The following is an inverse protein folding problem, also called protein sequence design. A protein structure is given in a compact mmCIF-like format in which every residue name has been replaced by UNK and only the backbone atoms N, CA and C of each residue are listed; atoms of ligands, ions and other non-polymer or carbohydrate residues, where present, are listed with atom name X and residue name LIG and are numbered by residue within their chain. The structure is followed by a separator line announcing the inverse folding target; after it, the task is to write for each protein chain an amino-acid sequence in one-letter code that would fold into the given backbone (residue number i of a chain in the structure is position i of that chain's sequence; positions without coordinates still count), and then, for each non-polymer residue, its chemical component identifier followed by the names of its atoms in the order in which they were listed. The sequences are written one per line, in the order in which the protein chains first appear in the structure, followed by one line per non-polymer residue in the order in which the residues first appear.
data_IF_243898297438
#
_entry.id   IF_243898297438
#
_cell.length_a   1.000
_cell.length_b   1.000
_cell.length_c   1.000
_cell.angle_alpha   90.00
_cell.angle_beta   90.00
_cell.angle_gamma   90.00
#
_symmetry.space_group_name_H-M   'P 1'
#
loop_
_entity.id
_entity.type
_entity.pdbx_description
1 polymer ?
#
# COMPACT_ATOMS: atom_id res chain seq x y z
N UNK A 1 -22.31 -4.00 28.02
CA UNK A 1 -21.38 -2.73 28.51
C UNK A 1 -20.49 -2.79 27.58
N UNK A 2 -20.08 -1.41 26.53
CA UNK A 2 -19.66 -0.82 26.12
C UNK A 2 -18.31 -0.47 26.70
N UNK A 3 -17.52 -0.92 26.72
CA UNK A 3 -16.23 0.06 27.96
C UNK A 3 -16.19 0.88 26.85
N UNK A 4 -16.16 2.45 27.54
CA UNK A 4 -15.99 3.58 27.39
C UNK A 4 -14.40 3.81 27.10
N UNK A 5 -13.67 3.64 25.59
CA UNK A 5 -12.39 4.02 25.47
C UNK A 5 -12.46 5.55 26.12
N UNK A 6 -10.77 5.70 27.00
CA UNK A 6 -10.56 6.88 27.56
C UNK A 6 -10.39 7.82 26.30
N UNK A 7 -11.09 9.30 27.13
CA UNK A 7 -11.20 10.01 26.02
C UNK A 7 -9.76 10.62 24.92
N UNK A 8 -8.87 10.64 25.47
CA UNK A 8 -7.53 10.67 24.49
C UNK A 8 -7.54 9.26 23.41
N UNK A 9 -8.20 8.01 23.88
CA UNK A 9 -7.95 7.68 22.55
C UNK A 9 -9.45 7.71 21.54
N UNK A 10 -10.80 8.37 22.09
CA UNK A 10 -11.28 8.40 21.36
C UNK A 10 -11.09 9.88 20.07
N UNK A 11 -10.46 10.99 20.81
CA UNK A 11 -10.05 12.33 20.33
C UNK A 11 -8.55 11.89 19.24
N UNK A 12 -7.89 11.31 19.68
CA UNK A 12 -6.17 10.67 18.31
C UNK A 12 -7.35 9.67 17.56
N UNK A 13 -8.61 9.06 17.73
CA UNK A 13 -9.44 7.76 16.81
C UNK A 13 -10.25 8.92 15.72
N UNK A 14 -10.63 10.07 16.04
CA UNK A 14 -11.14 10.95 15.19
C UNK A 14 -10.39 12.11 14.32
N UNK A 15 -9.47 12.36 15.07
CA UNK A 15 -8.27 12.74 14.45
C UNK A 15 -7.50 12.40 13.19
N UNK A 16 -7.31 10.85 13.33
CA UNK A 16 -6.92 9.71 12.36
C UNK A 16 -8.06 10.03 11.26
N UNK A 17 -9.38 9.32 11.55
CA UNK A 17 -10.24 9.36 10.54
C UNK A 17 -10.54 10.68 10.04
N UNK A 18 -10.21 11.84 10.40
CA UNK A 18 -10.16 13.31 9.31
C UNK A 18 -8.93 13.38 8.55
N UNK A 19 -7.93 12.93 9.62
CA UNK A 19 -6.53 12.95 8.55
C UNK A 19 -7.13 11.81 7.20
N UNK A 20 -7.14 10.96 6.98
CA UNK A 20 -7.34 9.96 6.14
C UNK A 20 -8.25 10.16 5.03
N UNK A 21 -9.92 11.16 5.58
CA UNK A 21 -10.27 11.67 4.81
C UNK A 21 -9.65 12.79 3.93
N UNK A 22 -9.37 13.87 4.56
CA UNK A 22 -8.20 15.06 3.79
C UNK A 22 -7.05 14.32 2.63
N UNK A 23 -6.58 13.41 3.10
CA UNK A 23 -5.38 12.67 2.43
C UNK A 23 -6.52 11.60 0.81
N UNK A 24 -7.47 11.49 1.24
CA UNK A 24 -8.03 10.86 -0.13
C UNK A 24 -8.30 11.90 -0.62
N UNK A 25 -9.18 12.93 -0.29
CA UNK A 25 -9.45 14.43 -0.80
C UNK A 25 -8.70 14.72 -1.58
N UNK A 26 -7.64 14.77 -0.99
CA UNK A 26 -6.00 15.48 -2.20
C UNK A 26 -5.72 14.28 -3.17
N UNK A 27 -5.76 12.89 -2.87
CA UNK A 27 -5.36 12.01 -3.62
C UNK A 27 -6.48 11.91 -5.20
N UNK A 28 -8.08 12.61 -4.43
CA UNK A 28 -9.31 12.29 -5.38
C UNK A 28 -8.51 13.52 -6.63
N UNK A 29 -8.33 14.41 -5.87
CA UNK A 29 -7.99 16.19 -6.46
C UNK A 29 -6.95 15.42 -7.27
N UNK A 30 -5.57 15.17 -7.16
CA UNK A 30 -4.64 14.96 -7.91
C UNK A 30 -5.09 14.10 -8.80
N UNK A 31 -6.22 12.74 -9.01
CA UNK A 31 -6.47 12.13 -9.72
C UNK A 31 -7.41 13.07 -11.26
N UNK A 32 -8.25 14.17 -10.58
CA UNK A 32 -8.47 14.75 -11.19
C UNK A 32 -7.69 15.76 -12.45
N UNK A 33 -6.96 16.07 -11.72
CA UNK A 33 -5.43 17.19 -12.50
C UNK A 33 -4.51 16.31 -13.52
N UNK A 34 -4.69 15.00 -12.87
CA UNK A 34 -3.58 13.86 -13.99
C UNK A 34 -4.56 13.92 -15.56
N UNK A 35 -6.18 13.35 -14.95
CA UNK A 35 -6.97 13.12 -15.53
C UNK A 35 -7.50 14.09 -16.87
N UNK A 36 -7.29 15.36 -16.54
CA UNK A 36 -7.62 16.58 -17.21
C UNK A 36 -5.99 17.05 -17.80
N UNK A 37 -4.72 16.51 -17.47
CA UNK A 37 -3.61 16.81 -18.20
C UNK A 37 -3.47 16.09 -19.29
N UNK A 38 -3.24 16.90 -20.60
CA UNK A 38 -2.90 16.41 -21.79
C UNK A 38 -2.02 15.69 -21.95
N UNK A 39 -1.92 14.60 -20.91
CA UNK A 39 -0.64 14.26 -20.66
C UNK A 39 -0.59 12.65 -21.24
N UNK A 40 0.58 11.87 -21.48
CA UNK A 40 0.66 10.47 -21.73
C UNK A 40 -0.32 9.53 -20.90
N UNK A 41 -1.06 9.54 -20.41
CA UNK A 41 -1.72 8.78 -18.81
C UNK A 41 -2.76 8.49 -19.61
N UNK A 42 -3.20 9.08 -20.58
CA UNK A 42 -4.66 8.98 -21.11
C UNK A 42 -4.30 7.32 -22.32
N UNK A 43 -3.36 6.85 -22.64
CA UNK A 43 -2.71 5.62 -22.99
C UNK A 43 -2.36 4.58 -22.66
N UNK A 44 -2.41 4.70 -21.42
CA UNK A 44 -1.77 3.32 -20.37
C UNK A 44 -2.93 2.41 -20.20
N UNK A 45 -2.54 1.17 -20.97
CA UNK A 45 -3.26 -0.29 -20.44
C UNK A 45 -3.94 0.02 -19.21
N UNK A 46 -5.08 0.30 -18.57
CA UNK A 46 -5.96 -0.43 -17.24
C UNK A 46 -6.57 -1.27 -17.19
N UNK A 47 -6.28 -2.56 -16.37
CA UNK A 47 -7.46 -3.49 -16.47
C UNK A 47 -8.60 -3.30 -16.39
N UNK A 48 -9.35 -3.20 -17.32
CA UNK A 48 -10.70 -3.22 -17.13
C UNK A 48 -11.65 -3.98 -15.28
N UNK A 49 -10.78 -4.60 -15.17
CA UNK A 49 -11.54 -5.81 -14.23
C UNK A 49 -10.89 -4.58 -12.13
N UNK A 50 -10.09 -4.03 -12.56
CA UNK A 50 -9.66 -3.01 -11.30
C UNK A 50 -10.57 -1.98 -11.85
N UNK A 51 -11.45 -1.54 -12.80
CA UNK A 51 -12.14 -0.31 -13.09
C UNK A 51 -13.67 -0.43 -11.61
N UNK A 52 -13.78 -1.19 -10.77
CA UNK A 52 -15.26 -1.03 -9.88
C UNK A 52 -15.28 0.00 -8.97
N UNK A 53 -13.93 0.84 -9.32
CA UNK A 53 -13.89 1.93 -7.68
C UNK A 53 -14.30 3.50 -8.17
N UNK A 54 -15.59 3.44 -8.15
CA UNK A 54 -15.86 4.99 -7.54
C UNK A 54 -15.45 6.29 -8.79
N UNK A 55 -16.47 6.17 -9.60
CA UNK A 55 -16.33 8.18 -10.29
C UNK A 55 -14.70 8.19 -11.21
N UNK A 56 -13.60 7.85 -11.07
CA UNK A 56 -12.50 7.78 -11.68
C UNK A 56 -11.60 6.90 -11.62
N UNK A 57 -12.14 5.62 -11.85
CA UNK A 57 -11.39 4.46 -11.66
C UNK A 57 -9.88 4.38 -12.02
N UNK A 58 -9.89 5.02 -13.09
CA UNK A 58 -8.43 5.02 -13.73
C UNK A 58 -7.32 5.41 -13.14
N UNK A 59 -6.97 6.09 -11.74
CA UNK A 59 -5.91 6.54 -11.23
C UNK A 59 -6.02 6.03 -10.11
N UNK A 60 -7.25 5.33 -9.34
CA UNK A 60 -7.58 4.56 -7.78
C UNK A 60 -7.31 3.07 -8.15
N UNK A 61 -6.13 2.62 -8.02
CA UNK A 61 -5.61 0.98 -7.56
C UNK A 61 -6.34 0.26 -7.13
N UNK A 62 -6.86 1.10 -6.06
CA UNK A 62 -7.13 0.41 -4.25
C UNK A 62 -8.98 0.55 -4.51
N UNK A 63 -9.69 -0.43 -4.00
CA UNK A 63 -10.79 -0.76 -3.29
C UNK A 63 -10.70 0.77 -2.34
N UNK A 64 -11.73 1.63 -2.35
CA UNK A 64 -11.74 3.00 -1.66
C UNK A 64 -12.05 2.70 -0.05
N UNK A 65 -12.89 1.53 0.46
CA UNK A 65 -13.62 0.97 1.48
C UNK A 65 -12.39 0.17 2.21
N UNK A 66 -11.75 -0.68 1.68
CA UNK A 66 -10.48 -1.30 1.88
C UNK A 66 -9.12 -0.13 1.96
N UNK A 67 -8.73 0.40 1.70
CA UNK A 67 -8.10 1.14 1.63
C UNK A 67 -8.03 2.05 2.76
N UNK A 68 -9.55 3.21 3.04
CA UNK A 68 -9.67 3.45 4.34
C UNK A 68 -9.78 2.53 5.57
N UNK A 69 -9.91 1.30 5.69
CA UNK A 69 -9.96 0.32 6.82
C UNK A 69 -8.49 -0.15 6.97
N UNK A 70 -7.59 -0.33 5.88
CA UNK A 70 -6.16 0.00 5.87
C UNK A 70 -5.08 0.76 6.55
N UNK A 71 -6.16 1.90 6.16
CA UNK A 71 -5.04 3.55 6.70
C UNK A 71 -5.78 3.97 8.36
N UNK A 72 -6.78 3.07 8.45
CA UNK A 72 -7.32 2.77 10.09
C UNK A 72 -6.31 2.09 11.19
N UNK A 73 -5.98 1.19 10.11
CA UNK A 73 -5.35 0.18 10.95
C UNK A 73 -4.23 0.48 10.83
N UNK A 74 -3.18 1.16 10.17
CA UNK A 74 -2.15 1.46 9.85
C UNK A 74 -1.76 2.74 11.32
N UNK A 75 -2.35 3.76 11.68
CA UNK A 75 -2.40 5.03 12.27
C UNK A 75 -2.80 4.28 13.64
N UNK A 76 -4.11 3.68 13.53
CA UNK A 76 -4.03 2.82 14.74
C UNK A 76 -3.42 2.03 15.55
N UNK A 77 -2.07 1.79 14.92
CA UNK A 77 -1.11 0.83 15.35
C UNK A 77 0.19 1.85 15.35
N UNK A 78 -0.15 3.22 15.53
CA UNK A 78 0.70 3.96 15.44
C UNK A 78 2.06 3.75 14.79
N UNK A 79 1.55 3.47 13.05
CA UNK A 79 2.57 3.08 11.85
C UNK A 79 2.84 5.15 11.76
N UNK A 80 4.33 5.05 11.57
CA UNK A 80 5.01 5.91 11.42
C UNK A 80 5.90 5.77 9.91
N UNK A 81 6.51 4.71 9.83
CA UNK A 81 7.57 3.79 8.78
C UNK A 81 6.84 2.89 8.02
N UNK A 82 6.56 3.19 6.70
CA UNK A 82 6.35 1.84 5.32
C UNK A 82 7.19 1.41 4.59
N UNK A 83 7.19 0.27 4.40
CA UNK A 83 7.81 -0.46 3.09
C UNK A 83 6.76 -0.65 2.17
N UNK A 84 6.80 -0.06 0.82
CA UNK A 84 5.97 -0.54 -0.21
C UNK A 84 6.24 -0.89 -1.04
N UNK A 85 5.75 -2.20 -1.31
CA UNK A 85 6.42 -2.73 -3.02
C UNK A 85 5.55 -2.49 -4.05
N UNK A 86 5.58 -1.91 -4.95
CA UNK A 86 4.96 -1.48 -6.45
C UNK A 86 4.64 -0.40 -5.86
N UNK A 87 4.85 0.55 -6.90
CA UNK A 87 4.54 2.02 -7.07
C UNK A 87 3.13 2.15 -7.65
N UNK A 88 3.34 1.54 -8.91
CA UNK A 88 2.08 1.65 -9.37
C UNK A 88 1.89 2.88 -10.62
N UNK A 89 1.00 2.49 -11.79
CA UNK A 89 1.26 3.75 -12.75
C UNK A 89 0.97 5.10 -12.25
N UNK A 90 0.52 5.61 -11.15
CA UNK A 90 -0.28 6.70 -10.66
C UNK A 90 -0.01 6.87 -9.15
N UNK A 91 0.70 5.70 -8.60
CA UNK A 91 1.62 6.05 -7.12
C UNK A 91 -0.14 6.60 -6.27
N UNK A 92 -0.73 6.40 -6.23
CA UNK A 92 -2.41 6.85 -5.63
C UNK A 92 -2.16 6.14 -4.02
N UNK A 93 -1.41 4.87 -3.97
CA UNK A 93 -1.25 4.42 -2.15
C UNK A 93 -0.36 5.32 -1.57
N UNK A 94 1.02 4.91 -2.64
CA UNK A 94 2.32 5.61 -2.08
C UNK A 94 2.04 7.15 -1.42
N UNK A 95 0.86 7.96 -2.11
CA UNK A 95 0.90 9.29 -2.08
C UNK A 95 0.20 9.74 -1.10
N UNK A 96 -1.37 8.53 -0.83
CA UNK A 96 -2.41 9.17 0.54
C UNK A 96 -0.76 8.88 1.86
N UNK A 97 -0.09 7.41 1.53
CA UNK A 97 0.77 7.50 2.45
C UNK A 97 1.38 8.39 2.76
N UNK A 98 1.95 9.25 1.76
CA UNK A 98 3.15 9.82 2.36
C UNK A 98 2.31 11.66 2.91
N UNK A 99 1.48 11.44 2.65
CA UNK A 99 0.49 12.55 3.85
C UNK A 99 0.07 11.99 4.92
N UNK A 100 0.31 10.96 5.52
CA UNK A 100 -0.14 10.54 6.70
C UNK A 100 0.51 10.30 7.63
N UNK A 101 2.20 9.20 7.11
CA UNK A 101 3.57 9.00 8.15
C UNK A 101 4.58 9.77 8.10
N UNK A 102 5.46 9.29 8.78
CA UNK A 102 6.67 10.48 8.66
C UNK A 102 7.40 9.66 7.65
N UNK A 103 7.71 8.65 7.10
CA UNK A 103 9.09 8.05 6.21
C UNK A 103 8.20 6.77 5.35
N UNK A 104 8.20 7.00 3.67
CA UNK A 104 8.11 5.92 3.00
C UNK A 104 9.01 5.73 2.57
N UNK A 105 9.45 4.81 2.21
CA UNK A 105 10.31 3.56 1.13
C UNK A 105 9.28 2.72 0.61
N UNK A 106 9.49 3.30 -0.63
CA UNK A 106 8.99 2.36 -1.84
C UNK A 106 9.55 1.62 -3.13
N UNK A 107 9.78 0.20 -2.97
CA UNK A 107 10.42 -0.36 -4.38
C UNK A 107 9.33 -0.37 -5.41
N UNK A 108 9.79 -0.05 -6.78
CA UNK A 108 8.78 0.27 -7.86
C UNK A 108 10.05 -0.53 -9.01
N UNK A 109 9.58 -1.38 -9.77
CA UNK A 109 10.21 -2.20 -10.89
C UNK A 109 10.15 -1.39 -12.47
N UNK A 110 9.49 -0.33 -12.44
CA UNK A 110 9.01 0.36 -13.91
C UNK A 110 9.61 1.13 -13.61
N UNK A 111 10.98 2.09 -14.18
CA UNK A 111 11.71 3.14 -13.88
C UNK A 111 10.46 4.48 -14.55
N UNK A 112 9.90 3.86 -15.71
CA UNK A 112 8.80 4.57 -16.42
C UNK A 112 7.45 5.31 -15.08
N UNK A 113 7.08 4.75 -13.91
CA UNK A 113 6.30 4.99 -13.06
C UNK A 113 7.30 5.76 -12.15
N UNK A 114 8.72 5.54 -11.62
CA UNK A 114 9.21 6.38 -11.14
C UNK A 114 9.30 7.74 -11.79
N UNK A 115 9.97 7.95 -13.07
CA UNK A 115 10.04 9.26 -13.57
C UNK A 115 8.48 9.77 -13.94
N UNK A 116 7.45 8.75 -13.88
CA UNK A 116 5.99 10.25 -13.62
C UNK A 116 5.65 10.27 -12.52
N UNK A 117 6.35 9.98 -11.55
CA UNK A 117 6.33 10.59 -9.43
C UNK A 117 7.33 11.36 -9.59
N UNK A 118 7.91 11.61 -9.96
CA UNK A 118 9.63 12.00 -9.58
C UNK A 118 9.65 13.35 -9.07
N UNK A 119 8.40 13.96 -10.54
CA UNK A 119 8.22 15.79 -9.74
C UNK A 119 7.32 16.13 -8.38
N UNK A 120 6.89 15.37 -7.48
CA UNK A 120 6.11 15.13 -6.99
C UNK A 120 7.08 14.60 -5.70
N UNK A 121 7.87 14.03 -5.19
CA UNK A 121 8.68 13.17 -4.30
C UNK A 121 9.41 14.71 -3.19
N UNK A 122 8.77 14.34 -2.28
CA UNK A 122 9.86 14.74 -1.06
C UNK A 122 10.65 13.89 -0.52
N UNK A 123 11.58 14.40 -1.01
CA UNK A 123 13.13 13.10 -0.61
C UNK A 123 13.37 13.52 0.66
N UNK A 124 12.71 14.17 1.58
CA UNK A 124 13.12 14.40 3.50
C UNK A 124 12.42 13.61 3.80
N UNK A 125 10.84 12.84 3.24
CA UNK A 125 9.93 12.09 4.20
C UNK A 125 9.65 10.29 2.50
N UNK A 126 10.10 10.51 1.98
CA UNK A 126 10.10 9.56 0.43
C UNK A 126 11.27 9.35 -0.13
N UNK A 127 11.83 7.63 -0.23
CA UNK A 127 12.75 7.26 -0.75
C UNK A 127 12.01 6.05 -1.80
N UNK A 128 12.22 6.08 -2.85
CA UNK A 128 12.14 5.47 -3.90
C UNK A 128 13.16 4.62 -4.23
N UNK A 129 13.36 2.84 -4.58
CA UNK A 129 14.27 2.16 -4.83
C UNK A 129 13.69 1.48 -6.28
N UNK A 130 14.26 1.90 -7.30
CA UNK A 130 13.98 2.15 -8.49
C UNK A 130 14.50 0.48 -9.06
N UNK A 131 14.12 -0.90 -8.91
CA UNK A 131 14.38 -2.31 -9.44
C UNK A 131 13.87 -3.26 -8.82
N UNK A 132 14.25 -4.72 -9.45
CA UNK A 132 13.12 -5.91 -8.95
C UNK A 132 13.54 -6.28 -7.54
N UNK A 133 12.28 -6.48 -6.87
CA UNK A 133 12.30 -6.02 -5.58
C UNK A 133 12.57 -7.84 -4.95
N UNK A 134 12.82 -8.61 -5.97
CA UNK A 134 13.72 -10.07 -5.52
C UNK A 134 15.17 -10.07 -5.63
N UNK A 135 15.78 -9.15 -5.98
CA UNK A 135 17.09 -8.58 -6.52
C UNK A 135 17.82 -8.25 -4.92
N UNK A 136 19.16 -8.74 -4.77
CA UNK A 136 20.00 -8.64 -3.62
C UNK A 136 20.26 -7.16 -3.67
N UNK A 137 20.46 -6.59 -4.51
CA UNK A 137 20.51 -5.20 -4.54
C UNK A 137 19.87 -4.26 -3.62
N UNK A 138 18.11 -4.49 -4.33
CA UNK A 138 17.22 -4.00 -4.00
C UNK A 138 16.74 -4.09 -2.40
N UNK A 139 17.08 -5.35 -2.13
CA UNK A 139 16.59 -5.53 -0.82
C UNK A 139 17.84 -5.17 -0.03
N UNK A 140 18.73 -5.16 -0.09
CA UNK A 140 20.07 -4.56 0.48
C UNK A 140 19.88 -3.00 0.53
N UNK A 141 19.28 -2.11 0.02
CA UNK A 141 18.67 -1.16 -0.25
C UNK A 141 17.65 -0.32 0.91
N UNK A 142 16.78 -1.68 0.90
CA UNK A 142 15.68 -1.35 1.76
C UNK A 142 15.90 -2.02 3.14
N UNK A 143 17.06 -2.42 3.20
CA UNK A 143 17.63 -2.66 4.76
C UNK A 143 18.37 -2.09 5.09
N UNK A 144 18.76 -0.97 4.82
CA UNK A 144 19.35 0.49 4.98
C UNK A 144 18.38 1.68 5.88
N UNK A 145 16.78 1.27 5.70
CA UNK A 145 16.28 2.10 6.51
C UNK A 145 15.19 1.64 7.16
N UNK A 146 15.07 -0.38 7.43
CA UNK A 146 14.71 -0.79 8.54
C UNK A 146 15.17 -0.76 10.09
N UNK A 147 14.64 -0.97 10.26
CA UNK A 147 13.04 -1.44 10.60
C UNK A 147 12.23 -0.60 10.47
N UNK A 148 10.93 -0.93 9.57
CA UNK A 148 10.00 -0.32 9.23
C UNK A 148 8.19 -0.49 10.57
N UNK A 149 8.07 0.21 10.42
CA UNK A 149 6.67 -0.27 11.14
C UNK A 149 5.42 -1.26 10.75
N UNK A 150 5.41 -1.19 9.50
CA UNK A 150 4.69 -1.87 8.28
C UNK A 150 5.32 -2.03 6.88
N UNK A 151 4.88 -3.25 6.39
CA UNK A 151 5.35 -3.71 5.32
C UNK A 151 3.99 -3.45 4.63
N UNK A 152 4.02 -3.14 2.72
CA UNK A 152 2.90 -3.13 2.28
C UNK A 152 2.85 -4.03 0.94
N UNK A 153 2.42 -5.21 0.59
CA UNK A 153 3.56 -5.85 -0.71
C UNK A 153 2.22 -5.63 -1.80
N UNK A 154 2.39 -4.60 -3.11
CA UNK A 154 1.13 -4.64 -4.22
C UNK A 154 2.20 -4.40 -5.28
N UNK A 155 3.05 -5.34 -5.44
CA UNK A 155 4.07 -5.29 -6.63
C UNK A 155 3.31 -6.52 -7.71
N UNK A 156 4.60 -7.67 -8.08
CA UNK A 156 3.96 -8.12 -9.12
C UNK A 156 2.91 -9.00 -8.47
N UNK A 157 1.71 -9.55 -9.12
CA UNK A 157 0.83 -10.60 -8.30
C UNK A 157 1.05 -12.06 -8.34
N UNK A 158 2.15 -12.57 -9.38
CA UNK A 158 2.56 -13.75 -9.39
C UNK A 158 3.01 -14.72 -8.13
N UNK A 159 2.39 -15.90 -7.78
CA UNK A 159 3.10 -16.53 -6.61
C UNK A 159 4.56 -16.52 -6.24
N UNK A 160 5.25 -16.99 -7.68
CA UNK A 160 6.75 -16.50 -6.82
C UNK A 160 7.26 -14.97 -6.38
N UNK A 161 6.53 -14.32 -6.99
CA UNK A 161 6.91 -12.90 -6.24
C UNK A 161 6.42 -12.83 -4.97
N UNK A 162 5.00 -12.71 -5.11
CA UNK A 162 4.42 -12.40 -3.88
C UNK A 162 5.47 -13.63 -2.61
N UNK A 163 5.57 -14.46 -2.99
CA UNK A 163 5.98 -15.10 -1.83
C UNK A 163 7.41 -14.76 -1.40
N UNK A 164 8.21 -14.19 -2.78
CA UNK A 164 9.84 -13.69 -2.08
C UNK A 164 9.64 -12.46 -1.86
N UNK A 165 8.89 -11.89 -2.06
CA UNK A 165 8.36 -10.51 -1.45
C UNK A 165 8.29 -10.61 -0.04
N UNK A 166 7.14 -11.20 0.45
CA UNK A 166 6.82 -11.53 1.52
C UNK A 166 8.10 -12.04 2.86
N UNK A 167 8.73 -13.12 1.70
CA UNK A 167 9.99 -13.62 2.67
C UNK A 167 11.47 -12.87 2.88
N UNK A 168 11.47 -12.17 1.79
CA UNK A 168 12.83 -10.75 1.66
C UNK A 168 12.44 -9.83 3.31
N UNK A 169 10.90 -9.22 2.97
CA UNK A 169 10.42 -7.88 3.72
C UNK A 169 10.21 -8.16 4.64
N UNK A 170 9.32 -9.10 5.03
CA UNK A 170 8.65 -9.02 6.24
C UNK A 170 9.52 -9.41 7.68
N UNK A 171 11.11 -9.50 7.80
CA UNK A 171 11.97 -9.77 8.73
C UNK A 171 12.25 -8.27 9.06
N UNK A 172 12.17 -7.47 7.96
CA UNK A 172 12.29 -5.83 8.14
C UNK A 172 11.74 -5.22 8.40
N UNK A 173 10.53 -5.59 9.27
CA UNK A 173 9.05 -5.07 10.46
C UNK A 173 9.82 -5.12 11.72
N UNK A 174 9.33 -4.23 12.16
CA UNK A 174 9.32 -4.60 14.01
C UNK A 174 8.53 -5.26 14.79
N UNK A 175 8.99 -5.91 15.53
CA UNK A 175 7.51 -6.83 16.35
C UNK A 175 6.40 -5.89 16.72
N UNK A 176 5.77 -6.34 16.33
CA UNK A 176 4.06 -5.54 16.46
C UNK A 176 3.92 -4.49 15.87
N UNK A 177 5.01 -4.83 14.25
CA UNK A 177 4.48 -4.01 13.27
C UNK A 177 3.59 -4.99 12.47
N UNK A 178 3.00 -4.11 11.25
CA UNK A 178 2.55 -5.15 10.61
C UNK A 178 2.36 -5.43 8.69
N UNK A 179 2.51 -6.65 8.52
CA UNK A 179 2.98 -7.00 7.17
C UNK A 179 1.47 -7.36 6.47
N UNK A 180 1.43 -6.90 5.30
CA UNK A 180 0.32 -6.32 4.72
C UNK A 180 0.48 -7.18 3.07
N UNK A 181 -0.34 -7.89 2.60
CA UNK A 181 -0.48 -8.18 1.04
C UNK A 181 -1.61 -7.57 0.60
N UNK A 182 -1.61 -7.43 -0.54
CA UNK A 182 -2.64 -7.05 -1.33
C UNK A 182 -3.49 -7.99 -2.09
N UNK A 183 -4.44 -8.04 -3.02
CA UNK A 183 -5.04 -8.99 -3.91
C UNK A 183 -5.72 -10.48 -2.99
N UNK A 184 -5.88 -10.43 -1.83
CA UNK A 184 -6.07 -11.64 -0.43
C UNK A 184 -7.41 -12.41 -1.66
N UNK A 185 -8.03 -12.15 -2.25
CA UNK A 185 -9.76 -12.47 -2.43
C UNK A 185 -9.48 -12.73 -4.20
N UNK A 186 -8.13 -12.89 -5.02
CA UNK A 186 -8.04 -12.69 -6.34
C UNK A 186 -7.84 -14.14 -6.41
N UNK A 187 -9.11 -14.80 -7.21
CA UNK A 187 -8.25 -16.22 -7.49
C UNK A 187 -7.93 -16.34 -8.73
N UNK A 188 -7.35 -16.65 -9.69
CA UNK A 188 -6.35 -17.06 -11.13
C UNK A 188 -5.20 -16.81 -11.02
N UNK A 189 -4.64 -17.55 -12.64
CA UNK A 189 -3.51 -18.27 -12.20
C UNK A 189 -2.42 -16.88 -12.57
N UNK A 190 -3.15 -15.44 -12.16
CA UNK A 190 -1.94 -14.31 -12.29
C UNK A 190 -1.92 -13.88 -10.66
N UNK A 191 -2.68 -14.11 -10.15
CA UNK A 191 -2.88 -13.76 -8.37
C UNK A 191 -2.62 -15.18 -7.54
N UNK A 192 -0.95 -15.03 -7.16
CA UNK A 192 -0.63 -15.56 -5.79
C UNK A 192 -0.54 -15.26 -4.31
N UNK A 193 -1.53 -14.30 -4.23
CA UNK A 193 -1.60 -13.72 -2.83
C UNK A 193 -2.29 -15.13 -1.91
N UNK A 194 -3.53 -15.58 -2.61
CA UNK A 194 -4.93 -16.23 -1.91
C UNK A 194 -3.50 -17.57 -1.45
N UNK A 195 -3.06 -18.00 -2.30
CA UNK A 195 -2.05 -19.52 -2.41
C UNK A 195 -1.06 -19.16 -1.29
N UNK A 196 -0.09 -18.33 -1.15
CA UNK A 196 0.75 -17.72 -0.51
C UNK A 196 -0.36 -17.37 1.01
N UNK A 197 -1.33 -16.51 1.38
CA UNK A 197 -1.84 -16.43 2.69
C UNK A 197 -1.88 -18.18 3.11
N UNK A 198 -2.41 -19.22 2.01
CA UNK A 198 -3.34 -20.83 2.92
C UNK A 198 -1.46 -21.35 3.09
N UNK A 199 -0.40 -21.34 2.59
CA UNK A 199 0.77 -21.60 2.53
C UNK A 199 1.64 -21.35 3.84
N UNK A 200 1.40 -19.87 4.40
CA UNK A 200 2.20 -19.64 5.38
C UNK A 200 1.44 -19.62 7.05
N UNK A 201 2.11 -19.97 8.02
CA UNK A 201 1.67 -20.17 9.18
C UNK A 201 1.69 -18.73 9.86
N UNK A 202 1.42 -17.99 9.33
CA UNK A 202 0.88 -16.55 9.79
C UNK A 202 -0.91 -16.12 10.43
N UNK A 203 -0.73 -15.90 11.26
CA UNK A 203 -2.57 -15.46 12.25
C UNK A 203 -2.59 -14.15 10.91
N UNK A 204 -3.44 -14.92 9.67
CA UNK A 204 -3.73 -13.99 8.79
C UNK A 204 -5.45 -13.27 9.08
N UNK A 205 -4.97 -11.85 8.99
CA UNK A 205 -6.62 -11.05 9.41
C UNK A 205 -6.67 -10.09 7.42
N UNK A 206 -7.92 -10.57 7.43
CA UNK A 206 -8.70 -9.64 6.10
C UNK A 206 -9.45 -8.45 6.57
N UNK A 207 -9.04 -7.27 5.42
CA UNK A 207 -10.16 -6.50 5.08
C UNK A 207 -10.21 -6.86 3.80
N UNK A 208 -11.85 -6.87 4.27
CA UNK A 208 -12.02 -7.22 2.34
C UNK A 208 -14.31 -6.74 2.34
N UNK A 209 -13.85 -5.90 1.08
CA UNK A 209 -15.42 -5.01 1.09
C UNK A 209 -15.72 -5.51 -0.44
N UNK A 210 -14.87 -6.45 -1.29
CA UNK A 210 -14.82 -6.73 -2.02
C UNK A 210 -14.63 -8.38 -2.71
N UNK A 211 -15.61 -9.32 -3.40
CA UNK A 211 -14.85 -10.56 -3.58
C UNK A 211 -13.68 -10.83 -4.43
N UNK A 212 -13.24 -9.42 -4.81
CA UNK A 212 -11.81 -9.96 -5.72
C UNK A 212 -10.56 -9.28 -5.21
N UNK A 213 -10.67 -8.01 -4.64
CA UNK A 213 -9.49 -7.89 -4.18
C UNK A 213 -9.04 -8.13 -2.86
N UNK A 214 -9.47 -7.55 -1.94
CA UNK A 214 -9.02 -7.43 -0.20
C UNK A 214 -8.03 -7.12 0.07
N UNK A 215 -7.12 -6.85 1.52
CA UNK A 215 -6.18 -7.22 2.19
C UNK A 215 -5.84 -7.45 2.83
N UNK A 216 -5.09 -8.76 3.10
CA UNK A 216 -4.40 -9.57 3.89
C UNK A 216 -3.11 -9.25 4.90
N UNK A 217 -3.34 -9.45 6.14
CA UNK A 217 -2.29 -8.68 7.10
C UNK A 217 -2.34 -9.58 8.10
N UNK A 218 -0.67 -9.38 9.25
CA UNK A 218 -0.92 -10.33 10.43
C UNK A 218 0.03 -9.15 10.85
N UNK A 219 0.21 -9.20 12.16
CA UNK A 219 0.96 -8.57 13.16
C UNK A 219 2.17 -9.33 13.42
N UNK A 220 3.74 -9.13 13.72
CA UNK A 220 4.82 -9.74 13.43
C UNK A 220 4.85 -9.86 15.26
N UNK A 221 5.02 -10.70 15.40
CA UNK A 221 5.20 -11.40 17.05
C UNK A 221 6.92 -11.41 17.02
#
# INVERSE_FOLDING_TARGET
MTEKLPLRNYIKEQQNKLAIQVALHMMEMRAEHILNSNDSYKDLYIDPKVDIINSNPQVIQQVREELVEFLELLLGNNTKTILQVGLGHFASTHFVLSLLLDHICTIEYDKLHFDRYSGEINTSLETIIVGDSTSTEVIDNAKQTAPFDAVFIDGNHSYEYVKKDLDNYKDLVRVGGIVALHDANFEGERYGTPQVIRETSHDWKKISHSNEVGIAYFIKV
#
